data_IF_203048766813
#
_entry.id   IF_203048766813
#
_cell.length_a   1.000
_cell.length_b   1.000
_cell.length_c   1.000
_cell.angle_alpha   90.00
_cell.angle_beta   90.00
_cell.angle_gamma   90.00
#
_symmetry.space_group_name_H-M   'P 1'
#
loop_
_entity.id
_entity.type
_entity.pdbx_description
1 polymer ?
#
# COMPACT_ATOMS: atom_id res chain seq x y z
N UNK A 1 2.23 -9.28 8.59
CA UNK A 1 2.64 -9.08 7.06
C UNK A 1 1.53 -10.17 6.59
N UNK A 2 0.70 -9.75 6.08
CA UNK A 2 0.06 -10.55 4.69
C UNK A 2 0.52 -10.71 3.88
N UNK A 3 1.01 -12.19 3.11
CA UNK A 3 1.26 -12.46 1.66
C UNK A 3 -0.06 -12.88 1.07
N UNK A 4 -0.08 -11.72 -0.19
CA UNK A 4 -0.95 -11.21 -0.91
C UNK A 4 -1.18 -12.73 -1.95
N UNK A 5 -0.29 -13.77 -2.28
CA UNK A 5 -0.83 -14.84 -2.99
C UNK A 5 -0.60 -15.82 -2.44
N UNK A 6 -1.20 -16.02 -0.81
CA UNK A 6 -1.10 -17.52 -0.17
C UNK A 6 -3.02 -17.40 0.28
N UNK A 7 -3.50 -16.64 -0.08
CA UNK A 7 -5.07 -16.64 0.06
C UNK A 7 -5.76 -16.91 -1.44
N UNK A 8 -5.09 -16.73 -2.14
CA UNK A 8 -5.54 -17.21 -3.76
C UNK A 8 -4.89 -18.94 -3.82
N UNK A 9 -3.92 -19.50 -3.66
CA UNK A 9 -3.53 -21.02 -3.03
C UNK A 9 -4.97 -21.26 -2.12
N UNK A 10 -4.99 -20.71 -1.53
CA UNK A 10 -6.45 -21.68 -0.64
C UNK A 10 -7.49 -21.17 -1.08
N UNK A 11 -8.22 -21.01 -1.96
CA UNK A 11 -9.07 -20.43 -2.92
C UNK A 11 -9.20 -21.44 -4.15
N UNK A 12 -7.93 -21.58 -4.85
CA UNK A 12 -7.73 -22.14 -6.08
C UNK A 12 -8.13 -23.75 -5.23
N UNK A 13 -7.55 -24.53 -3.88
CA UNK A 13 -7.39 -25.70 -3.11
C UNK A 13 -8.69 -25.76 -2.58
N UNK A 14 -9.55 -25.08 -2.30
CA UNK A 14 -11.15 -25.30 -2.08
C UNK A 14 -12.17 -25.62 -2.92
N UNK A 15 -11.81 -25.91 -4.38
CA UNK A 15 -12.71 -26.12 -5.38
C UNK A 15 -12.19 -27.40 -5.52
N UNK A 16 -11.80 -28.04 -5.02
CA UNK A 16 -11.32 -29.45 -5.76
C UNK A 16 -11.18 -31.00 -4.19
N UNK A 17 -12.26 -30.32 -3.28
CA UNK A 17 -11.83 -31.56 -2.22
C UNK A 17 -13.44 -32.33 -1.86
N UNK A 18 -13.92 -32.65 -3.27
CA UNK A 18 -15.72 -33.18 -2.94
C UNK A 18 -15.92 -34.58 -3.97
N UNK A 19 -14.68 -34.82 -4.63
CA UNK A 19 -15.11 -36.19 -5.20
C UNK A 19 -13.50 -37.25 -5.09
N UNK A 20 -13.57 -37.78 -4.36
CA UNK A 20 -13.12 -39.40 -4.07
C UNK A 20 -13.19 -40.27 -5.24
N UNK A 21 -11.97 -40.15 -5.87
CA UNK A 21 -11.80 -41.05 -6.95
C UNK A 21 -9.69 -41.14 -7.57
N UNK A 22 -9.73 -41.87 -7.60
CA UNK A 22 -8.28 -42.60 -7.79
C UNK A 22 -7.34 -41.71 -8.72
N UNK A 23 -6.15 -40.98 -8.16
CA UNK A 23 -5.61 -40.07 -8.62
C UNK A 23 -5.06 -40.80 -10.53
N UNK A 24 -5.62 -40.22 -11.69
CA UNK A 24 -4.92 -40.57 -12.59
C UNK A 24 -3.91 -39.27 -12.57
N UNK A 25 -2.84 -39.33 -13.26
CA UNK A 25 -1.62 -38.67 -13.72
C UNK A 25 -2.30 -37.27 -14.42
N UNK A 26 -2.81 -36.41 -13.86
CA UNK A 26 -3.38 -35.42 -13.79
C UNK A 26 -2.06 -34.12 -14.61
N UNK A 27 -1.74 -33.77 -15.98
CA UNK A 27 -0.62 -32.95 -16.40
C UNK A 27 -0.57 -31.38 -15.53
N UNK A 28 0.24 -30.74 -14.58
CA UNK A 28 0.60 -29.91 -13.75
C UNK A 28 -0.23 -28.44 -14.65
N UNK A 29 -1.09 -27.86 -14.10
CA UNK A 29 -2.17 -26.48 -14.72
C UNK A 29 -0.56 -25.65 -15.37
N UNK A 30 -1.45 -25.25 -16.25
CA UNK A 30 -0.90 -24.57 -16.88
C UNK A 30 -1.83 -23.19 -16.41
N UNK A 31 -0.95 -22.26 -15.59
CA UNK A 31 -0.95 -21.05 -15.08
C UNK A 31 -1.74 -19.79 -15.96
N UNK A 32 -2.78 -19.83 -15.64
CA UNK A 32 -3.70 -18.44 -16.75
C UNK A 32 -3.24 -17.21 -16.89
N UNK A 33 -1.69 -16.97 -17.30
CA UNK A 33 -1.16 -15.64 -17.96
C UNK A 33 -2.15 -14.64 -18.06
N UNK A 34 -3.18 -14.64 -18.27
CA UNK A 34 -4.32 -13.61 -18.32
C UNK A 34 -4.34 -13.01 -17.42
N UNK A 35 -4.65 -14.15 -16.02
CA UNK A 35 -5.18 -13.89 -14.79
C UNK A 35 -3.99 -13.30 -14.12
N UNK A 36 -2.35 -13.46 -14.31
CA UNK A 36 -1.45 -12.52 -13.94
C UNK A 36 -1.39 -11.39 -14.11
N UNK A 37 -1.67 -11.32 -15.79
CA UNK A 37 -1.55 -9.93 -16.49
C UNK A 37 -2.71 -9.31 -15.87
N UNK A 38 -4.13 -9.53 -15.81
CA UNK A 38 -4.81 -8.71 -15.46
C UNK A 38 -4.93 -7.91 -13.54
N UNK A 39 -4.29 -8.80 -12.67
CA UNK A 39 -3.66 -9.10 -11.78
C UNK A 39 -2.88 -7.93 -11.51
N UNK A 40 -1.67 -8.11 -12.31
CA UNK A 40 -0.45 -7.46 -11.95
C UNK A 40 -1.14 -5.85 -12.65
N UNK A 41 -1.92 -5.87 -13.76
CA UNK A 41 -2.37 -4.11 -13.93
C UNK A 41 -3.01 -3.80 -13.39
N UNK A 42 -3.68 -4.38 -12.17
CA UNK A 42 -4.90 -3.78 -11.06
C UNK A 42 -3.88 -3.68 -9.69
N UNK A 43 -2.53 -3.94 -9.38
CA UNK A 43 -1.63 -3.64 -8.58
C UNK A 43 -0.40 -2.38 -9.12
N UNK A 44 -0.37 -2.16 -10.15
CA UNK A 44 0.13 -1.50 -10.90
C UNK A 44 -0.70 -0.11 -10.99
N UNK A 45 -1.61 -0.27 -11.07
CA UNK A 45 -2.85 1.02 -10.92
C UNK A 45 -3.03 1.64 -9.53
N UNK A 46 -2.90 0.37 -8.19
CA UNK A 46 -3.13 0.88 -7.04
C UNK A 46 -1.47 1.48 -6.32
N UNK A 47 -0.52 0.66 -7.34
CA UNK A 47 0.78 1.52 -6.79
C UNK A 47 0.65 2.87 -7.42
N UNK A 48 0.09 3.18 -8.05
CA UNK A 48 0.32 4.45 -8.67
C UNK A 48 -0.96 5.31 -7.84
N UNK A 49 -1.70 4.45 -7.29
CA UNK A 49 -2.90 5.69 -6.55
C UNK A 49 -2.24 5.66 -4.70
N UNK A 50 -1.53 5.03 -4.29
CA UNK A 50 -0.74 4.93 -3.11
C UNK A 50 0.56 4.73 -3.32
N UNK A 51 1.29 5.40 -3.71
CA UNK A 51 2.90 5.40 -4.30
C UNK A 51 3.92 4.94 -3.47
N UNK A 52 3.70 4.93 -1.90
CA UNK A 52 4.20 5.08 -0.55
C UNK A 52 3.62 3.47 0.34
N UNK A 53 2.22 3.21 -0.35
CA UNK A 53 1.68 2.02 0.67
C UNK A 53 2.65 0.53 0.17
N UNK A 54 2.82 0.58 -1.28
CA UNK A 54 3.31 -0.48 -1.52
C UNK A 54 5.01 -1.18 -1.58
N UNK A 55 5.32 -1.73 -0.99
CA UNK A 55 6.82 -2.01 -0.87
C UNK A 55 7.00 -3.69 -2.00
N UNK A 56 7.73 -3.02 -2.92
CA UNK A 56 8.20 -4.42 -3.65
C UNK A 56 8.48 -5.47 -2.56
N UNK A 57 7.73 -6.99 -3.44
CA UNK A 57 8.03 -8.21 -2.91
C UNK A 57 8.37 -9.24 -4.32
N UNK A 58 8.54 -9.97 -3.96
CA UNK A 58 8.35 -11.66 -5.13
C UNK A 58 7.62 -12.17 -4.13
N UNK A 59 6.71 -12.73 -4.64
CA UNK A 59 5.50 -14.03 -4.08
C UNK A 59 5.99 -15.35 -4.70
N UNK A 60 6.45 -16.59 -4.26
CA UNK A 60 6.68 -17.64 -4.54
C UNK A 60 4.82 -18.29 -5.44
N UNK A 61 4.79 -17.89 -6.60
CA UNK A 61 4.40 -18.28 -7.56
C UNK A 61 4.34 -19.73 -8.38
N UNK A 62 3.40 -20.31 -8.08
CA UNK A 62 3.96 -22.38 -8.36
C UNK A 62 3.97 -22.05 -10.35
N UNK A 63 4.26 -20.91 -10.27
CA UNK A 63 4.46 -20.67 -12.29
C UNK A 63 5.53 -21.85 -12.45
N UNK A 64 5.64 -22.52 -13.13
CA UNK A 64 6.52 -23.58 -13.78
C UNK A 64 7.51 -22.97 -14.45
N UNK A 65 8.90 -22.85 -14.31
CA UNK A 65 9.82 -22.14 -14.91
C UNK A 65 10.04 -23.16 -16.15
N UNK A 66 9.52 -22.70 -17.50
CA UNK A 66 9.70 -23.08 -18.59
C UNK A 66 9.88 -21.54 -19.78
N UNK A 67 10.29 -21.98 -20.86
CA UNK A 67 10.67 -21.45 -21.71
C UNK A 67 9.14 -20.51 -22.35
N UNK A 68 8.46 -21.45 -22.59
CA UNK A 68 6.74 -20.63 -22.98
C UNK A 68 6.35 -19.71 -21.97
N UNK A 69 6.54 -19.33 -20.55
CA UNK A 69 5.92 -19.32 -19.38
C UNK A 69 6.50 -17.92 -19.37
N UNK A 70 8.04 -18.19 -19.42
CA UNK A 70 8.81 -16.94 -18.88
C UNK A 70 8.85 -15.76 -20.53
N UNK A 71 8.06 -16.44 -22.18
CA UNK A 71 8.36 -15.48 -23.16
C UNK A 71 6.49 -14.71 -23.01
N UNK A 72 5.63 -15.47 -22.43
CA UNK A 72 4.54 -15.16 -22.17
C UNK A 72 4.51 -14.01 -20.84
N UNK A 73 5.91 -13.89 -19.84
CA UNK A 73 5.27 -13.09 -19.16
C UNK A 73 6.79 -11.41 -19.37
N UNK A 74 7.18 -12.15 -20.52
CA UNK A 74 8.22 -10.73 -21.18
C UNK A 74 7.49 -10.26 -21.62
N UNK A 75 6.65 -11.09 -22.99
CA UNK A 75 5.39 -10.48 -23.74
C UNK A 75 4.17 -9.40 -23.05
N UNK A 76 4.09 -9.37 -21.81
CA UNK A 76 3.33 -8.96 -20.75
C UNK A 76 4.07 -7.65 -19.83
N UNK A 77 5.16 -7.92 -20.17
CA UNK A 77 6.48 -6.56 -19.45
C UNK A 77 5.69 -7.02 -17.80
N UNK A 78 5.75 -8.58 -17.39
CA UNK A 78 5.40 -9.04 -16.03
C UNK A 78 6.92 -9.14 -15.92
N UNK A 79 7.82 -8.34 -14.82
CA UNK A 79 8.84 -8.74 -13.71
C UNK A 79 8.62 -9.89 -12.89
N UNK A 80 9.89 -11.02 -13.26
CA UNK A 80 9.76 -11.97 -12.26
C UNK A 80 11.11 -12.35 -12.31
N UNK A 81 11.66 -13.75 -11.48
CA UNK A 81 12.73 -13.53 -10.71
C UNK A 81 12.47 -15.32 -11.31
N UNK A 82 13.79 -16.16 -12.01
CA UNK A 82 14.26 -17.29 -12.10
C UNK A 82 14.91 -18.19 -11.18
N UNK A 83 14.08 -19.24 -10.45
CA UNK A 83 14.44 -19.96 -9.34
C UNK A 83 13.45 -21.77 -9.62
N UNK A 84 13.57 -22.14 -9.14
CA UNK A 84 12.48 -23.90 -8.73
C UNK A 84 11.71 -22.87 -9.13
N UNK A 85 10.69 -22.14 -9.83
CA UNK A 85 9.84 -21.63 -9.93
C UNK A 85 9.31 -20.31 -10.37
N UNK A 86 8.52 -19.51 -11.54
CA UNK A 86 9.06 -18.18 -11.57
C UNK A 86 8.04 -17.57 -10.20
N UNK A 87 8.86 -16.59 -9.81
CA UNK A 87 8.71 -16.02 -8.62
C UNK A 87 8.13 -14.59 -9.81
N UNK A 88 6.55 -14.09 -9.30
CA UNK A 88 6.15 -12.85 -10.05
C UNK A 88 6.42 -12.00 -9.19
N UNK A 89 7.23 -10.69 -9.45
CA UNK A 89 6.67 -9.26 -8.55
C UNK A 89 5.18 -9.06 -8.30
N UNK A 90 5.61 -9.05 -6.96
CA UNK A 90 4.07 -9.01 -6.07
C UNK A 90 4.33 -7.42 -5.21
N UNK A 91 3.77 -7.20 -4.30
CA UNK A 91 3.68 -5.84 -3.40
C UNK A 91 3.38 -6.27 -1.93
N UNK A 92 3.83 -5.80 -1.23
CA UNK A 92 3.73 -6.00 0.39
C UNK A 92 2.88 -4.55 0.95
N UNK A 93 1.86 -4.63 1.48
CA UNK A 93 1.66 -3.04 2.07
C UNK A 93 0.95 -3.12 3.62
N UNK A 94 1.56 -2.34 4.50
CA UNK A 94 0.59 -2.47 5.71
C UNK A 94 -0.64 -2.05 6.14
N UNK A 95 -1.42 -2.49 6.11
CA UNK A 95 -2.73 -1.94 6.20
C UNK A 95 -3.22 -0.67 7.28
N UNK A 96 -1.85 -0.27 7.99
CA UNK A 96 -2.18 1.28 8.34
C UNK A 96 -1.83 2.31 7.48
N UNK A 97 -0.84 2.42 6.64
CA UNK A 97 -0.41 2.88 6.06
C UNK A 97 -1.40 3.06 4.23
N UNK A 98 -2.15 2.04 4.47
CA UNK A 98 -2.76 1.54 2.77
C UNK A 98 -4.26 2.80 3.36
N UNK A 99 -4.80 2.34 4.43
CA UNK A 99 -6.23 2.85 5.02
C UNK A 99 -5.89 4.13 5.43
N UNK A 100 -5.01 4.77 5.32
CA UNK A 100 -4.75 5.98 5.66
C UNK A 100 -4.22 7.01 4.55
N UNK A 101 -3.62 6.27 3.51
CA UNK A 101 -3.70 7.01 2.49
C UNK A 101 -5.25 6.83 1.31
N UNK A 102 -5.98 5.27 1.57
CA UNK A 102 -6.95 5.57 1.10
C UNK A 102 -8.32 6.79 1.91
N UNK A 103 -8.55 6.72 2.95
CA UNK A 103 -9.05 8.05 3.56
C UNK A 103 -8.32 9.39 2.74
N UNK A 104 -7.26 9.60 2.67
CA UNK A 104 -6.62 10.80 2.17
C UNK A 104 -6.97 10.69 0.53
N UNK A 105 -7.28 9.93 0.05
CA UNK A 105 -7.71 9.97 -1.17
C UNK A 105 -9.25 9.98 -1.56
N UNK A 106 -10.51 9.56 -0.61
CA UNK A 106 -11.62 9.57 -0.65
C UNK A 106 -12.04 10.92 0.69
N UNK A 107 -11.45 11.55 0.96
CA UNK A 107 -11.71 12.38 1.90
C UNK A 107 -13.01 13.29 1.91
N UNK A 108 -13.48 13.35 0.43
CA UNK A 108 -14.92 14.57 0.12
C UNK A 108 -16.04 13.32 0.88
N UNK A 109 -16.02 12.05 1.17
CA UNK A 109 -17.12 11.06 1.23
C UNK A 109 -16.69 10.05 2.08
N UNK A 110 -16.17 10.03 3.46
CA UNK A 110 -15.63 8.49 4.32
C UNK A 110 -15.70 9.35 5.49
N UNK A 111 -16.47 8.73 6.67
CA UNK A 111 -16.80 9.00 7.54
C UNK A 111 -15.92 7.78 8.83
N UNK A 112 -15.67 8.68 9.83
CA UNK A 112 -14.80 7.87 10.58
C UNK A 112 -14.99 6.30 10.91
N UNK A 113 -16.64 5.89 11.02
CA UNK A 113 -17.29 5.05 10.72
C UNK A 113 -17.07 3.82 9.97
N UNK A 114 -16.41 4.27 8.59
CA UNK A 114 -16.17 3.72 7.82
C UNK A 114 -14.63 2.77 8.02
N UNK A 115 -14.03 3.45 8.94
CA UNK A 115 -12.40 2.85 9.53
C UNK A 115 -12.64 1.60 10.29
N UNK A 116 -13.77 1.74 10.75
CA UNK A 116 -14.03 0.80 11.85
C UNK A 116 -14.54 -0.53 11.40
N UNK A 117 -15.16 -0.32 10.16
CA UNK A 117 -15.80 -1.20 9.50
C UNK A 117 -15.15 -2.08 8.52
N UNK A 118 -14.15 -0.92 8.02
CA UNK A 118 -13.44 -1.07 6.27
C UNK A 118 -11.64 -1.65 6.57
N UNK A 119 -11.43 -2.33 7.70
CA UNK A 119 -10.14 -2.39 7.12
C UNK A 119 -9.86 -3.77 6.05
N UNK A 120 -10.05 -3.70 5.36
CA UNK A 120 -9.66 -4.44 4.29
C UNK A 120 -8.64 -5.51 4.82
N UNK A 121 -8.75 -6.22 5.04
CA UNK A 121 -8.32 -7.66 5.11
C UNK A 121 -7.23 -8.30 4.31
N UNK A 122 -8.06 -8.02 3.52
CA UNK A 122 -6.99 -8.26 2.19
C UNK A 122 -7.51 -7.35 0.69
N UNK A 123 -6.22 -7.52 -0.34
CA UNK A 123 -6.27 -6.79 -1.50
C UNK A 123 -7.40 -7.03 -2.26
N UNK A 124 -7.83 -8.48 -2.17
CA UNK A 124 -8.89 -8.77 -2.79
C UNK A 124 -10.53 -8.01 -2.30
N UNK A 125 -10.48 -7.83 -1.12
CA UNK A 125 -11.54 -7.21 -0.37
C UNK A 125 -11.57 -5.90 -0.89
N UNK A 126 -10.42 -4.79 -1.16
CA UNK A 126 -10.28 -3.89 -1.89
C UNK A 126 -10.55 -3.53 -2.93
N UNK A 127 -9.95 -4.78 -3.73
CA UNK A 127 -9.97 -4.11 -5.44
C UNK A 127 -11.13 -4.29 -5.73
N UNK A 128 -12.20 -5.52 -5.19
CA UNK A 128 -13.60 -5.92 -5.21
C UNK A 128 -14.24 -4.61 -4.95
N UNK A 129 -14.30 -3.78 -3.77
CA UNK A 129 -14.89 -3.11 -3.29
C UNK A 129 -14.82 -1.35 -4.54
N UNK A 130 -13.55 -1.66 -4.92
CA UNK A 130 -12.94 -0.43 -5.66
C UNK A 130 -13.39 -0.73 -7.25
N UNK A 131 -13.75 -2.17 -7.31
CA UNK A 131 -14.22 -1.81 -8.73
C UNK A 131 -15.80 -1.79 -8.85
N UNK A 132 -16.60 -2.40 -7.57
CA UNK A 132 -17.55 -2.21 -7.27
C UNK A 132 -18.10 -0.26 -6.76
N UNK A 133 -17.27 0.56 -6.22
CA UNK A 133 -17.57 1.70 -6.61
C UNK A 133 -17.37 2.49 -8.08
N UNK A 134 -16.49 1.67 -8.16
CA UNK A 134 -15.69 2.51 -9.73
C UNK A 134 -17.14 2.35 -10.94
N UNK A 135 -17.66 0.98 -10.86
CA UNK A 135 -19.21 0.97 -11.71
C UNK A 135 -20.35 1.47 -10.76
N UNK A 136 -21.10 1.74 -9.72
CA UNK A 136 -21.68 2.05 -9.09
C UNK A 136 -21.85 3.51 -9.39
N UNK A 137 -20.83 4.57 -9.38
CA UNK A 137 -20.91 5.99 -9.05
C UNK A 137 -20.50 6.90 -10.24
N UNK A 138 -20.17 5.95 -11.61
CA UNK A 138 -19.35 6.38 -12.33
C UNK A 138 -18.40 7.50 -12.04
N UNK A 139 -17.97 7.22 -10.96
CA UNK A 139 -16.46 8.22 -10.63
C UNK A 139 -15.57 7.89 -11.64
N UNK A 140 -15.82 9.22 -12.56
CA UNK A 140 -14.82 9.77 -13.38
C UNK A 140 -13.33 9.95 -12.15
N UNK A 141 -12.36 9.33 -12.29
CA UNK A 141 -11.14 9.48 -11.57
C UNK A 141 -10.93 10.68 -11.99
N UNK A 142 -11.37 11.40 -10.78
CA UNK A 142 -10.65 12.85 -10.44
C UNK A 142 -9.86 12.61 -9.99
N UNK A 143 -8.75 11.81 -10.42
CA UNK A 143 -7.17 11.01 -9.65
C UNK A 143 -6.55 12.37 -8.28
N UNK A 144 -7.37 12.34 -7.54
CA UNK A 144 -6.13 13.25 -6.73
C UNK A 144 -4.79 12.48 -6.74
N UNK A 145 -4.37 12.71 -7.83
CA UNK A 145 -3.09 12.91 -8.54
C UNK A 145 -2.14 13.52 -7.63
N UNK A 146 -2.44 14.51 -6.86
CA UNK A 146 -1.72 15.35 -6.15
C UNK A 146 -0.49 14.81 -5.31
N UNK A 147 -0.55 13.56 -4.76
CA UNK A 147 0.87 12.79 -3.99
C UNK A 147 1.45 12.24 -5.42
N UNK A 148 0.78 11.25 -5.92
CA UNK A 148 1.59 11.07 -7.16
C UNK A 148 2.43 12.09 -7.71
N UNK A 149 1.45 12.95 -8.89
CA UNK A 149 1.93 13.79 -9.45
C UNK A 149 3.36 14.81 -8.18
N UNK A 150 3.22 15.01 -6.82
CA UNK A 150 3.98 15.45 -6.25
C UNK A 150 5.65 14.57 -6.64
N UNK A 151 5.19 13.67 -6.09
CA UNK A 151 6.30 12.51 -5.89
C UNK A 151 6.94 12.09 -7.55
N UNK A 152 6.14 12.71 -8.54
CA UNK A 152 6.51 12.60 -10.02
C UNK A 152 7.43 13.62 -10.19
N UNK A 153 7.07 15.33 -9.51
CA UNK A 153 7.68 16.25 -10.12
C UNK A 153 8.52 16.50 -9.25
N UNK A 154 8.99 15.57 -8.26
CA UNK A 154 10.34 15.31 -7.39
C UNK A 154 11.51 14.25 -7.69
N UNK A 155 10.69 13.19 -8.13
CA UNK A 155 11.63 11.86 -8.29
C UNK A 155 11.69 11.69 -9.53
N UNK A 156 10.73 12.13 -10.53
CA UNK A 156 10.22 12.14 -12.28
C UNK A 156 9.34 10.36 -12.36
N UNK A 157 9.07 10.26 -13.21
CA UNK A 157 7.88 9.03 -13.63
C UNK A 157 8.01 7.85 -13.07
N UNK A 158 9.71 7.47 -13.33
CA UNK A 158 9.76 5.79 -13.23
C UNK A 158 10.90 5.91 -12.06
N UNK A 159 10.25 6.58 -10.60
CA UNK A 159 11.18 6.48 -9.78
C UNK A 159 11.09 4.79 -8.79
N UNK A 160 12.18 4.42 -8.81
CA UNK A 160 12.27 3.48 -7.98
C UNK A 160 12.29 3.23 -6.75
N UNK A 161 11.85 2.14 -5.53
CA UNK A 161 11.61 2.19 -4.11
C UNK A 161 12.97 2.80 -3.37
N UNK A 162 14.11 2.25 -3.97
CA UNK A 162 15.30 3.44 -3.43
C UNK A 162 15.04 4.64 -3.45
N UNK A 163 15.20 5.55 -4.69
CA UNK A 163 15.18 6.86 -5.05
C UNK A 163 13.89 7.24 -3.50
N UNK A 164 12.49 6.50 -3.34
CA UNK A 164 11.34 6.83 -2.97
C UNK A 164 12.05 6.95 -1.32
N UNK A 165 13.06 5.93 -0.79
CA UNK A 165 13.57 5.83 0.66
C UNK A 165 14.66 7.40 0.87
N UNK A 166 15.24 7.46 0.17
CA UNK A 166 16.20 8.96 -0.08
C UNK A 166 15.69 9.90 0.09
N UNK A 167 14.53 9.76 -1.14
CA UNK A 167 13.92 11.09 -1.23
C UNK A 167 13.46 11.51 0.72
N UNK A 168 12.54 10.18 0.62
CA UNK A 168 12.02 10.70 2.83
C UNK A 168 13.38 10.45 3.30
N UNK A 169 14.39 10.53 3.18
CA UNK A 169 15.43 10.45 4.08
C UNK A 169 16.43 11.56 3.73
N UNK A 170 15.95 12.56 2.72
CA UNK A 170 16.32 13.78 2.50
C UNK A 170 15.46 14.45 3.51
N UNK A 171 14.00 14.43 3.34
CA UNK A 171 13.38 15.21 3.83
C UNK A 171 13.55 14.47 5.29
N UNK A 172 13.80 13.86 6.12
CA UNK A 172 14.01 13.60 7.59
C UNK A 172 14.91 14.43 7.74
N UNK A 173 16.28 15.15 7.13
CA UNK A 173 17.21 15.91 7.47
C UNK A 173 16.57 17.05 7.80
N UNK A 174 15.77 17.99 7.04
CA UNK A 174 15.13 18.74 7.69
C UNK A 174 14.02 19.22 8.76
N UNK A 175 14.08 17.69 9.72
CA UNK A 175 13.16 17.62 10.68
C UNK A 175 13.85 16.88 11.78
N UNK A 176 14.86 15.94 11.79
CA UNK A 176 15.80 15.42 12.66
C UNK A 176 16.30 16.69 14.10
N UNK A 177 16.39 17.64 13.83
CA UNK A 177 16.63 18.45 15.59
C UNK A 177 15.41 18.00 16.16
N UNK A 178 14.26 17.96 16.13
CA UNK A 178 13.10 17.77 16.59
C UNK A 178 13.07 15.71 17.33
N UNK A 179 13.98 14.98 17.53
CA UNK A 179 14.07 14.38 18.08
C UNK A 179 13.22 13.23 17.43
N UNK A 180 12.43 13.15 16.50
CA UNK A 180 11.78 12.11 16.03
C UNK A 180 12.92 10.70 14.84
N UNK A 181 12.60 9.73 15.31
CA UNK A 181 13.36 9.27 14.61
C UNK A 181 13.25 8.64 13.12
N UNK A 182 14.10 8.17 12.69
CA UNK A 182 14.25 7.97 11.35
C UNK A 182 12.98 6.91 10.76
N UNK A 183 12.64 5.63 11.51
CA UNK A 183 11.85 4.95 11.65
C UNK A 183 10.25 5.82 11.75
N UNK A 184 10.28 6.10 12.59
CA UNK A 184 8.80 7.05 12.86
C UNK A 184 8.17 8.23 11.43
N UNK A 185 9.73 8.57 11.40
CA UNK A 185 9.47 9.93 10.32
C UNK A 185 9.18 9.12 8.97
N UNK A 186 9.47 7.83 8.42
CA UNK A 186 9.48 7.44 7.07
C UNK A 186 7.79 6.83 7.08
N UNK A 187 7.46 5.82 8.37
CA UNK A 187 6.23 5.75 8.66
C UNK A 187 5.20 6.57 8.36
N UNK A 188 5.42 7.84 9.36
CA UNK A 188 4.60 9.10 9.08
C UNK A 188 4.08 9.69 7.30
N UNK A 189 5.79 9.76 7.10
CA UNK A 189 5.38 9.95 5.91
C UNK A 189 4.94 9.19 4.83
N UNK A 190 4.57 8.14 4.76
CA UNK A 190 4.34 6.73 4.10
C UNK A 190 2.86 7.04 4.52
N UNK A 191 2.47 7.37 5.19
CA UNK A 191 1.07 7.35 6.18
C UNK A 191 0.45 8.81 5.31
N UNK A 192 0.79 9.32 5.41
CA UNK A 192 0.59 10.86 5.43
C UNK A 192 1.19 12.04 4.19
N UNK A 193 2.36 11.42 3.64
CA UNK A 193 2.72 11.77 2.41
C UNK A 193 2.50 13.41 2.57
N UNK A 194 2.30 13.80 0.87
CA UNK A 194 2.75 15.78 0.97
C UNK A 194 2.09 16.19 2.16
N UNK A 195 1.40 15.82 3.41
CA UNK A 195 0.89 16.74 4.53
C UNK A 195 2.05 16.29 5.26
N UNK A 196 3.09 16.08 5.37
CA UNK A 196 4.35 15.83 6.71
C UNK A 196 4.76 17.27 6.98
N UNK A 197 4.83 18.41 5.73
CA UNK A 197 5.09 19.23 6.09
C UNK A 197 4.79 20.27 7.24
N UNK A 198 2.89 20.02 6.80
CA UNK A 198 2.32 21.00 7.84
C UNK A 198 2.19 19.98 9.77
N UNK A 199 2.64 18.82 9.54
CA UNK A 199 2.76 18.26 10.77
C UNK A 199 4.36 18.22 11.16
N UNK A 200 5.20 18.76 10.72
CA UNK A 200 6.14 18.55 10.79
C UNK A 200 6.44 20.29 11.57
N UNK A 201 6.23 21.26 10.47
CA UNK A 201 5.94 22.64 11.33
C UNK A 201 5.38 22.49 12.98
N UNK A 202 3.79 22.48 13.00
CA UNK A 202 3.37 22.08 14.25
C UNK A 202 4.13 21.37 14.91
N UNK A 203 5.10 19.82 14.58
CA UNK A 203 5.81 19.36 15.64
C UNK A 203 7.12 20.49 15.98
N UNK A 204 7.52 20.91 15.25
CA UNK A 204 8.11 21.90 15.66
C UNK A 204 7.91 22.31 16.77
N UNK A 205 6.76 23.82 16.36
CA UNK A 205 6.74 24.74 17.26
C UNK A 205 5.86 24.41 18.49
N UNK A 206 5.45 22.37 18.59
CA UNK A 206 5.62 22.39 20.02
C UNK A 206 6.86 21.56 20.68
N UNK A 207 7.48 21.43 19.53
CA UNK A 207 8.89 20.95 20.53
C UNK A 207 9.86 22.17 21.06
N UNK A 208 9.71 22.90 20.61
CA UNK A 208 10.24 24.40 20.83
C UNK A 208 9.38 25.03 22.76
N UNK A 209 8.35 24.29 22.53
CA UNK A 209 7.86 24.47 23.96
C UNK A 209 7.91 23.62 24.77
N UNK A 210 8.06 22.42 24.58
CA UNK A 210 7.88 20.93 25.58
C UNK A 210 9.44 20.71 25.64
N UNK A 211 9.80 20.86 24.63
CA UNK A 211 11.72 19.96 24.24
C UNK A 211 11.64 18.50 24.50
N UNK A 212 10.02 18.31 24.19
CA UNK A 212 10.01 16.81 24.01
C UNK A 212 9.18 16.27 22.53
N UNK A 213 10.66 15.31 21.41
CA UNK A 213 10.06 15.59 20.40
C UNK A 213 9.35 14.09 20.14
N UNK A 214 8.94 13.46 21.06
CA UNK A 214 8.24 12.21 20.94
C UNK A 214 6.56 12.75 21.14
N UNK A 215 6.67 13.74 21.99
CA UNK A 215 5.61 14.09 22.29
C UNK A 215 4.97 15.24 21.67
N UNK A 216 5.82 16.13 20.99
CA UNK A 216 5.33 17.03 19.67
C UNK A 216 4.81 16.69 18.71
N UNK A 217 5.72 15.65 17.98
CA UNK A 217 5.06 14.99 16.97
C UNK A 217 3.97 14.17 17.02
N UNK A 218 3.85 13.19 18.28
CA UNK A 218 2.28 12.93 18.58
C UNK A 218 1.44 14.00 18.87
N UNK A 219 1.32 14.76 19.07
CA UNK A 219 0.43 15.88 19.30
C UNK A 219 0.36 17.11 18.02
N UNK A 220 0.90 17.00 17.25
CA UNK A 220 0.83 17.54 15.88
C UNK A 220 0.02 16.55 14.98
N UNK A 221 0.39 15.41 15.41
CA UNK A 221 -0.11 14.11 14.40
C UNK A 221 -1.38 14.16 14.84
N UNK A 222 -1.37 14.36 15.68
CA UNK A 222 -3.48 13.59 16.10
C UNK A 222 -4.01 15.10 16.14
N UNK A 223 -3.68 16.26 15.94
CA UNK A 223 -4.24 17.72 15.59
C UNK A 223 -4.67 17.84 13.99
N UNK A 224 -3.49 17.28 13.11
CA UNK A 224 -3.51 17.11 11.64
C UNK A 224 -4.79 16.31 11.36
N UNK A 225 -4.70 14.91 12.00
CA UNK A 225 -6.15 14.29 12.01
C UNK A 225 -7.99 14.63 12.38
N UNK A 226 -7.55 15.50 13.52
CA UNK A 226 -8.80 15.68 13.81
C UNK A 226 -9.16 16.91 12.72
N UNK A 227 -7.85 17.83 12.67
CA UNK A 227 -8.95 19.14 11.70
C UNK A 227 -8.76 18.63 10.20
N UNK A 228 -8.00 17.77 9.52
CA UNK A 228 -8.29 17.06 8.05
C UNK A 228 -8.88 16.05 7.72
N UNK A 229 -8.88 15.24 8.68
CA UNK A 229 -9.86 13.91 8.60
C UNK A 229 -11.06 14.22 9.12
N UNK A 230 -11.49 14.82 10.25
CA UNK A 230 -12.69 14.86 11.36
C UNK A 230 -12.63 14.08 12.53
N UNK A 231 -11.45 13.23 12.34
CA UNK A 231 -11.08 12.04 13.37
C UNK A 231 -11.37 12.07 14.78
N UNK A 232 -11.96 11.74 15.46
CA UNK A 232 -12.43 11.28 16.84
C UNK A 232 -11.20 11.71 17.49
N UNK A 233 -10.69 12.28 18.94
CA UNK A 233 -9.88 12.51 19.61
C UNK A 233 -9.07 10.88 19.71
N UNK A 234 -10.38 10.01 20.24
CA UNK A 234 -9.49 8.72 21.11
C UNK A 234 -9.03 8.02 19.60
N UNK A 235 -9.70 7.86 18.41
CA UNK A 235 -8.99 7.17 17.34
C UNK A 235 -7.69 7.98 16.48
N UNK A 236 -7.91 8.80 16.64
CA UNK A 236 -6.43 10.14 16.12
C UNK A 236 -5.53 9.55 17.05
N UNK A 237 -5.56 9.30 18.27
CA UNK A 237 -4.33 8.55 19.35
C UNK A 237 -3.98 7.10 18.81
N UNK A 238 -5.24 6.70 18.82
CA UNK A 238 -5.39 5.06 18.31
C UNK A 238 -3.90 5.35 17.01
N UNK A 239 -4.93 5.81 16.13
CA UNK A 239 -4.09 6.02 14.70
C UNK A 239 -2.29 6.35 15.50
N UNK A 240 -1.87 7.36 16.10
CA UNK A 240 -1.23 8.12 16.36
C UNK A 240 -0.11 7.28 17.24
N UNK A 241 -0.59 6.41 18.21
CA UNK A 241 0.59 4.82 19.04
C UNK A 241 0.89 3.84 18.06
N UNK A 242 -0.32 3.81 16.87
CA UNK A 242 0.55 2.78 16.15
C UNK A 242 1.56 3.22 15.16
N UNK A 243 1.63 4.54 15.12
CA UNK A 243 2.53 5.31 14.14
C UNK A 243 4.17 5.13 14.96
N UNK A 244 3.67 5.51 16.31
CA UNK A 244 4.90 5.85 17.19
C UNK A 244 5.36 4.70 18.40
N UNK A 245 4.95 3.43 17.82
CA UNK A 245 5.11 2.41 18.41
C UNK A 245 5.88 1.03 18.15
#
# INVERSE_FOLDING_TARGET
MINFCDDLLKQINKNHQDSGIDFINVPYIDVDIRLVDKQYKGLMQCKKMFPTAFKTSYVNTEIKNNLLNRIKLKGKNIPFVNESSLKVQSFATSPLIFNLQYIAFTIDEIKEDDFTENTFNSFDEFFSFYEARDKMQGLVYRGNTSFENYLNSELGENYSSGQLIDFIDRYYDLYKQTDITPKHFRLLYSCLGQYIDNIGNDAFDLFMKSRDGQLSWRDATITFLKSKYSFSSKFSQTICNKIFS
#
